data_IF_544862859191
#
_entry.id   IF_544862859191
#
_cell.length_a   1.000
_cell.length_b   1.000
_cell.length_c   1.000
_cell.angle_alpha   90.00
_cell.angle_beta   90.00
_cell.angle_gamma   90.00
#
_symmetry.space_group_name_H-M   'P 1'
#
loop_
_entity.id
_entity.type
_entity.pdbx_description
1 polymer ?
#
# COMPACT_ATOMS: atom_id res chain seq x y z
N UNK A 1 37.31 16.07 9.25
CA UNK A 1 37.38 15.35 8.53
C UNK A 1 36.21 14.23 8.29
N UNK A 2 36.67 13.41 9.59
CA UNK A 2 35.71 11.75 9.67
C UNK A 2 34.91 11.92 9.51
N UNK A 3 33.96 13.25 10.44
CA UNK A 3 32.82 13.12 10.56
C UNK A 3 31.84 13.36 9.08
N UNK A 4 32.95 13.91 7.72
CA UNK A 4 32.01 14.63 7.15
C UNK A 4 31.94 13.05 6.41
N UNK A 5 32.42 12.07 6.62
CA UNK A 5 32.63 11.02 5.35
C UNK A 5 31.75 9.95 6.21
N UNK A 6 31.25 10.07 7.54
CA UNK A 6 30.60 9.27 8.35
C UNK A 6 28.86 9.93 7.98
N UNK A 7 28.82 10.91 7.64
CA UNK A 7 27.69 11.88 7.22
C UNK A 7 27.17 11.21 5.56
N UNK A 8 28.36 11.46 5.42
CA UNK A 8 28.08 10.89 3.44
C UNK A 8 27.45 9.82 3.30
N UNK A 9 28.42 8.56 4.31
CA UNK A 9 27.93 7.36 4.05
C UNK A 9 26.86 7.02 4.33
N UNK A 10 26.60 7.70 5.57
CA UNK A 10 24.78 7.67 6.60
C UNK A 10 24.01 8.21 5.50
N UNK A 11 23.82 9.17 5.21
CA UNK A 11 23.19 9.70 3.53
C UNK A 11 22.59 8.80 2.59
N UNK A 12 24.08 8.50 2.21
CA UNK A 12 24.54 7.08 1.03
C UNK A 12 22.70 5.50 1.44
N UNK A 13 23.75 5.54 2.94
CA UNK A 13 22.71 4.30 3.15
C UNK A 13 21.52 4.76 3.35
N UNK A 14 20.77 5.54 4.17
CA UNK A 14 19.43 5.95 4.49
C UNK A 14 18.74 6.21 2.50
N UNK A 15 19.56 7.01 1.56
CA UNK A 15 18.85 6.40 0.12
C UNK A 15 18.69 5.45 -0.22
N UNK A 16 19.44 4.40 0.06
CA UNK A 16 19.82 3.08 -0.61
C UNK A 16 18.25 2.59 -0.25
N UNK A 17 18.39 2.85 1.39
CA UNK A 17 16.92 1.61 1.89
C UNK A 17 15.65 2.39 1.56
N UNK A 18 15.83 3.86 1.52
CA UNK A 18 14.47 4.37 0.92
C UNK A 18 13.92 3.79 -0.44
N UNK A 19 15.28 4.14 -1.15
CA UNK A 19 15.12 3.58 -2.82
C UNK A 19 14.74 2.29 -2.65
N UNK A 20 14.91 1.33 -1.91
CA UNK A 20 14.72 -0.15 -2.02
C UNK A 20 13.27 -0.58 -1.36
N UNK A 21 12.80 0.59 -0.32
CA UNK A 21 11.53 0.65 -0.09
C UNK A 21 10.36 1.18 -1.25
N UNK A 22 10.60 2.05 -2.16
CA UNK A 22 9.85 2.50 -2.92
C UNK A 22 9.99 1.86 -4.63
N UNK A 23 10.02 0.49 -4.75
CA UNK A 23 9.90 -0.15 -5.69
C UNK A 23 7.95 -0.20 -5.23
N UNK A 24 7.41 0.21 -4.64
CA UNK A 24 6.32 0.92 -4.67
C UNK A 24 6.37 2.53 -5.25
N UNK A 25 5.74 2.84 -6.48
CA UNK A 25 5.58 4.44 -6.25
C UNK A 25 4.84 5.18 -5.18
N UNK A 26 5.18 6.58 -5.30
CA UNK A 26 4.52 7.26 -3.88
C UNK A 26 3.02 6.92 -3.90
N UNK A 27 2.43 6.99 -5.21
CA UNK A 27 0.88 7.09 -5.22
C UNK A 27 0.59 5.76 -5.49
N UNK A 28 1.12 4.87 -5.40
CA UNK A 28 0.71 3.04 -4.92
C UNK A 28 1.03 3.09 -3.48
N UNK A 29 1.79 3.18 -2.74
CA UNK A 29 1.90 3.45 -1.28
C UNK A 29 0.24 4.30 -0.52
N UNK A 30 0.09 5.13 -1.04
CA UNK A 30 -1.19 6.40 -0.42
C UNK A 30 -2.20 5.64 -0.73
N UNK A 31 -2.02 4.78 -2.00
CA UNK A 31 -3.33 4.36 -2.33
C UNK A 31 -3.48 3.17 -1.24
N UNK A 32 -2.35 1.92 -0.86
CA UNK A 32 -2.78 1.00 -0.32
C UNK A 32 -2.84 1.41 1.72
N UNK A 33 -2.27 2.67 1.53
CA UNK A 33 -2.36 2.81 3.00
C UNK A 33 -4.22 3.40 3.18
N UNK A 34 -4.48 3.99 2.51
CA UNK A 34 -6.08 4.85 2.31
C UNK A 34 -7.49 3.13 2.08
N UNK A 35 -6.45 2.57 1.49
CA UNK A 35 -7.35 1.06 1.60
C UNK A 35 -7.69 0.27 2.90
N UNK A 36 -6.52 0.62 3.15
CA UNK A 36 -6.07 -0.17 4.68
C UNK A 36 -6.89 0.83 5.56
N UNK A 37 -6.76 2.16 5.80
CA UNK A 37 -7.65 2.54 6.61
C UNK A 37 -9.50 2.85 6.21
N UNK A 38 -9.93 2.15 5.15
CA UNK A 38 -10.95 2.24 4.80
C UNK A 38 -11.58 1.37 5.35
N UNK A 39 -10.67 0.21 5.03
CA UNK A 39 -10.92 -1.47 5.33
C UNK A 39 -11.17 -1.74 7.29
N UNK A 40 -10.23 -0.83 7.65
CA UNK A 40 -10.51 -0.93 9.29
C UNK A 40 -11.84 -0.25 9.90
N UNK A 41 -12.09 1.17 9.22
CA UNK A 41 -13.42 1.51 9.46
C UNK A 41 -14.21 1.02 8.92
N UNK A 42 -14.44 0.48 7.61
CA UNK A 42 -15.53 -0.09 7.17
C UNK A 42 -15.00 -1.20 6.56
N UNK A 43 -15.01 -2.56 7.77
CA UNK A 43 -14.63 -3.81 6.67
C UNK A 43 -15.75 -4.27 5.96
N UNK A 44 -17.20 -4.00 5.58
CA UNK A 44 -18.07 -4.20 5.07
C UNK A 44 -17.99 -3.31 3.76
N UNK A 45 -16.49 -2.56 3.52
CA UNK A 45 -16.94 -2.18 2.37
C UNK A 45 -16.88 -2.65 1.29
N UNK A 46 -17.92 -2.16 -0.49
CA UNK A 46 -18.19 -2.61 -1.24
C UNK A 46 -17.05 -2.98 -2.39
N UNK A 47 -16.44 -3.77 -3.29
CA UNK A 47 -15.34 -3.96 -4.15
C UNK A 47 -15.53 -2.23 -4.98
N UNK A 48 -16.35 -2.00 -5.52
CA UNK A 48 -16.55 -0.57 -6.45
C UNK A 48 -16.05 0.40 -5.49
N UNK A 49 -16.13 0.48 -4.16
CA UNK A 49 -15.82 1.60 -3.16
C UNK A 49 -14.02 1.67 -3.47
N UNK A 50 -13.50 0.51 -2.82
CA UNK A 50 -11.92 -0.11 -3.43
C UNK A 50 -11.17 0.46 -4.80
N UNK A 51 -11.94 -0.24 -5.53
CA UNK A 51 -11.63 0.55 -6.92
C UNK A 51 -12.05 1.76 -7.29
N UNK A 52 -13.02 2.63 -6.59
CA UNK A 52 -12.93 4.16 -6.82
C UNK A 52 -11.45 4.64 -6.32
N UNK A 53 -10.83 3.90 -5.03
CA UNK A 53 -9.74 4.90 -4.67
C UNK A 53 -8.25 4.16 -5.36
N UNK A 54 -8.30 3.26 -6.03
CA UNK A 54 -7.27 2.78 -7.05
C UNK A 54 -7.39 4.09 -8.47
N UNK A 55 -8.59 4.56 -8.47
CA UNK A 55 -8.55 5.73 -9.84
C UNK A 55 -7.95 6.22 -9.08
N UNK A 56 -8.62 7.13 -8.11
CA UNK A 56 -8.52 8.32 -7.22
C UNK A 56 -6.70 8.18 -7.16
N UNK A 57 -6.14 7.52 -7.19
CA UNK A 57 -4.77 7.47 -6.44
C UNK A 57 -3.98 7.20 -8.35
N UNK A 58 -4.96 6.94 -9.32
CA UNK A 58 -4.13 6.97 -10.79
C UNK A 58 -4.09 5.56 -10.87
N UNK A 59 -4.34 4.67 -10.35
CA UNK A 59 -3.68 3.19 -10.43
C UNK A 59 -4.41 2.45 -11.27
N UNK A 60 -3.98 2.08 -12.33
CA UNK A 60 -4.42 0.77 -13.81
C UNK A 60 -4.82 -0.46 -13.36
N UNK A 61 -5.39 -1.38 -14.12
CA UNK A 61 -5.54 -2.26 -13.70
C UNK A 61 -4.68 -3.27 -13.64
N UNK A 62 -3.68 -3.16 -14.47
CA UNK A 62 -1.66 -3.64 -14.46
C UNK A 62 -1.21 -3.61 -13.15
N UNK A 63 -1.69 -2.23 -12.54
CA UNK A 63 -1.07 -1.97 -11.12
C UNK A 63 -1.45 -2.01 -9.76
N UNK A 64 -3.01 -2.68 -10.33
CA UNK A 64 -3.55 -2.72 -8.78
C UNK A 64 -3.47 -3.94 -7.93
N UNK A 65 -3.06 -5.32 -8.65
CA UNK A 65 -2.75 -6.31 -8.08
C UNK A 65 -1.37 -5.99 -7.11
N UNK A 66 -0.60 -5.38 -7.77
CA UNK A 66 0.89 -5.02 -6.98
C UNK A 66 0.01 -4.05 -5.50
N UNK A 67 -0.97 -3.00 -5.85
CA UNK A 67 -1.21 -2.18 -4.50
C UNK A 67 -1.66 -3.48 -3.78
N UNK A 68 -3.08 -4.07 -4.09
CA UNK A 68 -3.18 -4.88 -3.35
C UNK A 68 -2.83 -5.64 -2.35
N UNK A 69 -1.35 -6.05 -3.07
CA UNK A 69 -0.59 -6.92 -2.11
C UNK A 69 0.58 -6.45 -0.86
N UNK A 70 0.49 -4.78 -1.31
CA UNK A 70 0.50 -3.86 -0.36
C UNK A 70 -0.32 -3.48 1.13
N UNK A 71 -2.15 -3.69 0.58
CA UNK A 71 -2.77 -3.69 1.86
C UNK A 71 -2.53 -4.78 2.82
N UNK A 72 -2.48 -5.70 2.81
CA UNK A 72 -2.22 -6.61 3.52
C UNK A 72 -1.36 -6.44 4.67
N UNK A 73 -0.19 -5.96 4.84
CA UNK A 73 0.57 -5.51 5.73
C UNK A 73 -0.03 -4.00 6.12
N UNK A 74 -0.64 -3.17 5.70
CA UNK A 74 -0.55 -1.86 6.34
C UNK A 74 -2.40 -2.28 7.24
N UNK A 75 -2.96 -3.73 6.42
CA UNK A 75 -3.99 -4.18 7.85
C UNK A 75 -2.95 -4.59 9.21
N UNK A 76 -1.98 -5.40 8.85
CA UNK A 76 -1.73 -5.76 10.50
C UNK A 76 -1.07 -4.46 10.72
N UNK A 77 -0.50 -3.54 10.72
CA UNK A 77 -0.02 -2.95 11.26
C UNK A 77 -1.06 -1.52 11.99
N UNK A 78 -2.36 -1.71 11.50
CA UNK A 78 -3.66 -1.12 11.93
C UNK A 78 -4.19 -1.76 13.31
N UNK A 79 -3.86 -3.32 13.46
CA UNK A 79 -4.12 -3.97 14.45
C UNK A 79 -5.46 -4.95 13.97
N UNK A 80 -5.37 -5.20 12.78
CA UNK A 80 -6.54 -6.16 11.86
C UNK A 80 -5.94 -7.46 12.60
N UNK A 81 -6.75 -8.41 12.70
CA UNK A 81 -6.43 -9.84 13.00
C UNK A 81 -6.48 -10.44 11.44
N UNK A 82 -5.46 -11.24 11.33
CA UNK A 82 -4.93 -12.36 9.94
C UNK A 82 -6.05 -12.81 9.63
N UNK A 83 -7.31 -13.26 10.16
CA UNK A 83 -8.66 -13.95 9.74
C UNK A 83 -9.49 -13.18 9.11
N UNK A 84 -9.40 -11.52 9.96
CA UNK A 84 -10.49 -10.54 9.26
C UNK A 84 -9.59 -9.98 8.17
N UNK A 85 -8.66 -9.73 8.18
CA UNK A 85 -7.60 -9.48 6.87
C UNK A 85 -7.64 -10.07 5.75
N UNK A 86 -7.93 -11.45 5.70
CA UNK A 86 -7.96 -12.30 4.74
C UNK A 86 -9.62 -12.40 4.04
N UNK A 87 -11.09 -12.15 4.74
CA UNK A 87 -12.07 -11.29 4.41
C UNK A 87 -11.86 -10.30 3.67
N UNK A 88 -11.20 -9.42 4.31
CA UNK A 88 -10.98 -7.84 3.63
C UNK A 88 -10.48 -7.89 2.25
N UNK A 89 -9.38 -8.67 2.54
CA UNK A 89 -8.45 -8.92 1.26
C UNK A 89 -9.07 -9.59 0.08
N UNK A 90 -10.59 -10.24 0.51
CA UNK A 90 -11.14 -11.12 -0.43
C UNK A 90 -12.31 -9.46 -1.24
N UNK A 91 -12.31 -8.42 -0.63
CA UNK A 91 -13.09 -7.69 -0.93
C UNK A 91 -12.14 -6.95 -2.17
N UNK A 92 -10.95 -7.25 -1.45
CA UNK A 92 -9.59 -6.47 -2.68
C UNK A 92 -9.28 -6.62 -3.82
N UNK A 93 -9.51 -8.10 -3.76
CA UNK A 93 -9.65 -8.91 -5.14
C UNK A 93 -10.78 -9.17 -6.11
N UNK A 94 -11.44 -8.73 -5.11
CA UNK A 94 -13.40 -8.71 -6.31
C UNK A 94 -13.28 -7.33 -6.79
N UNK A 95 -12.64 -5.70 -6.14
CA UNK A 95 -12.61 -4.41 -6.61
C UNK A 95 -11.20 -4.48 -8.16
N UNK A 96 -10.79 -5.59 -8.38
CA UNK A 96 -9.64 -5.62 -9.38
C UNK A 96 -9.95 -5.40 -10.62
N UNK A 97 -11.48 -5.94 -11.15
CA UNK A 97 -12.17 -6.14 -12.12
C UNK A 97 -13.02 -4.87 -12.45
N UNK A 98 -12.86 -4.36 -11.76
CA UNK A 98 -13.76 -3.02 -11.41
C UNK A 98 -12.45 -1.60 -11.92
N UNK A 99 -11.14 -1.96 -11.76
CA UNK A 99 -10.31 -1.10 -12.34
C UNK A 99 -10.12 -1.25 -13.32
N UNK A 100 -10.10 0.06 -14.22
CA UNK A 100 -9.88 -0.16 -15.80
C UNK A 100 -7.95 -0.05 -16.19
#
# INVERSE_FOLDING_TARGET
>A
MKFLIIGLFAAIVAFLIWRSKQNAAPEEQACAIEIGNLLKTHPDAQPQAIADVFKKHGIDHSRCQKVGTMVMPQLRKQGLKPEDARIVMGQVRAAYPFVP
#
